data_IF_331361832107
#
_entry.id   IF_331361832107
#
_cell.length_a   1.000
_cell.length_b   1.000
_cell.length_c   1.000
_cell.angle_alpha   90.00
_cell.angle_beta   90.00
_cell.angle_gamma   90.00
#
_symmetry.space_group_name_H-M   'P 1'
#
loop_
_entity.id
_entity.type
_entity.pdbx_description
1 polymer ?
#
# COMPACT_ATOMS: atom_id res chain seq x y z
N UNK A 1 33.90 10.77 -38.66
CA UNK A 1 32.73 11.13 -37.81
C UNK A 1 32.36 9.50 -37.23
N UNK A 2 31.92 9.50 -36.01
CA UNK A 2 31.63 8.18 -35.38
C UNK A 2 30.41 8.45 -34.09
N UNK A 3 29.17 8.88 -35.01
CA UNK A 3 27.97 8.40 -33.79
C UNK A 3 27.33 7.76 -32.22
N UNK A 4 28.22 7.82 -31.66
CA UNK A 4 28.09 6.72 -30.12
C UNK A 4 26.56 6.75 -30.03
N UNK A 5 25.78 6.06 -30.13
CA UNK A 5 24.25 5.67 -30.03
C UNK A 5 24.23 5.14 -28.34
N UNK A 6 23.87 6.54 -27.98
CA UNK A 6 23.46 5.59 -26.36
C UNK A 6 22.49 5.12 -26.50
N UNK A 7 22.86 3.62 -26.16
CA UNK A 7 21.59 2.42 -26.64
C UNK A 7 21.03 2.78 -24.49
N UNK A 8 19.81 3.05 -25.06
CA UNK A 8 18.77 3.38 -23.72
C UNK A 8 18.28 2.26 -23.43
N UNK A 9 19.29 1.23 -22.50
CA UNK A 9 18.65 -0.06 -22.10
C UNK A 9 17.85 0.30 -20.98
N UNK A 10 16.36 -0.21 -21.39
CA UNK A 10 15.34 -0.08 -20.41
C UNK A 10 15.57 -1.35 -18.89
N UNK A 11 16.22 -0.97 -18.10
CA UNK A 11 16.88 -1.61 -17.04
C UNK A 11 15.07 -2.35 -16.09
N UNK A 12 15.00 -3.51 -16.73
CA UNK A 12 13.63 -3.91 -16.45
C UNK A 12 13.82 -3.68 -14.62
N UNK A 13 13.02 -2.70 -13.81
CA UNK A 13 13.17 -3.12 -12.00
C UNK A 13 12.67 -4.40 -11.81
N UNK A 14 13.39 -5.21 -11.26
CA UNK A 14 12.70 -6.36 -10.91
C UNK A 14 12.05 -6.24 -9.36
N UNK A 15 10.57 -6.53 -9.16
CA UNK A 15 9.42 -6.59 -8.42
C UNK A 15 10.14 -7.62 -7.17
N UNK A 16 10.31 -7.85 -5.50
CA UNK A 16 10.61 -8.49 -5.14
C UNK A 16 9.89 -8.86 -4.66
N UNK A 17 8.84 -10.18 -4.64
CA UNK A 17 7.94 -10.76 -3.50
C UNK A 17 9.10 -10.89 -2.28
N UNK A 18 7.72 -10.54 -1.65
CA UNK A 18 8.46 -10.45 -0.32
C UNK A 18 6.93 -11.82 0.75
N UNK A 19 7.64 -12.37 1.24
CA UNK A 19 6.63 -13.78 2.17
C UNK A 19 7.16 -13.94 3.31
N UNK A 20 5.80 -14.97 4.10
CA UNK A 20 6.51 -15.13 5.11
C UNK A 20 7.79 -15.59 6.12
N UNK A 21 8.65 -16.70 4.92
CA UNK A 21 9.18 -16.94 5.19
C UNK A 21 10.81 -16.34 4.55
N UNK A 22 10.66 -15.52 4.09
CA UNK A 22 11.65 -13.68 3.92
C UNK A 22 11.44 -12.69 4.67
N UNK A 23 10.41 -12.69 5.13
CA UNK A 23 10.24 -11.26 5.95
C UNK A 23 11.16 -10.86 6.34
N UNK A 24 11.40 -11.69 7.66
CA UNK A 24 12.61 -11.10 8.15
C UNK A 24 14.22 -11.18 7.87
N UNK A 25 14.19 -11.74 6.99
CA UNK A 25 15.78 -11.47 5.94
C UNK A 25 15.68 -10.41 5.08
N UNK A 26 14.52 -10.14 4.95
CA UNK A 26 14.28 -9.01 3.80
C UNK A 26 13.99 -7.59 4.61
N UNK A 27 13.56 -7.69 5.90
CA UNK A 27 13.09 -6.26 6.87
C UNK A 27 14.66 -5.73 6.56
N UNK A 28 15.75 -5.41 7.04
CA UNK A 28 16.79 -3.94 6.76
C UNK A 28 16.84 -3.66 5.38
N UNK A 29 16.71 -4.53 4.47
CA UNK A 29 16.40 -3.84 3.44
C UNK A 29 15.73 -3.19 2.79
N UNK A 30 14.39 -3.84 3.46
CA UNK A 30 13.07 -2.92 2.83
C UNK A 30 13.55 -1.58 4.25
N UNK A 31 13.79 -1.38 5.12
CA UNK A 31 13.62 -0.45 5.85
C UNK A 31 14.59 1.06 5.45
N UNK A 32 16.03 0.22 4.98
CA UNK A 32 16.79 1.36 4.46
C UNK A 32 16.14 1.92 2.80
N UNK A 33 15.69 0.85 2.15
CA UNK A 33 14.96 1.20 0.90
C UNK A 33 14.02 2.71 1.24
N UNK A 34 12.94 2.37 2.41
CA UNK A 34 12.09 3.68 2.79
C UNK A 34 12.74 4.64 3.73
N UNK A 35 13.91 4.29 4.10
CA UNK A 35 14.04 5.35 4.74
C UNK A 35 14.98 6.65 3.98
N UNK A 36 15.42 5.52 3.00
CA UNK A 36 16.60 6.42 1.89
C UNK A 36 15.90 7.15 0.34
N UNK A 37 14.34 6.16 0.45
CA UNK A 37 13.84 7.32 -0.34
C UNK A 37 13.70 8.98 -0.45
N UNK A 38 12.89 9.51 -2.00
CA UNK A 38 13.08 10.40 -1.71
C UNK A 38 11.04 10.55 -1.69
N UNK A 39 10.62 9.37 -2.08
CA UNK A 39 9.29 9.76 -2.34
C UNK A 39 9.12 7.54 -2.18
N UNK A 40 7.76 6.87 -1.78
CA UNK A 40 7.50 6.00 -1.67
C UNK A 40 6.27 5.37 -2.67
N UNK A 41 5.81 4.78 -3.37
CA UNK A 41 4.72 4.89 -4.12
C UNK A 41 4.01 2.76 -3.51
N UNK A 42 2.54 3.32 -2.69
CA UNK A 42 1.81 2.17 -2.10
C UNK A 42 0.92 1.74 -3.45
N UNK A 43 0.36 0.10 -3.38
CA UNK A 43 -0.52 -0.03 -3.86
C UNK A 43 -1.25 -1.28 -3.15
N UNK A 44 -2.16 -1.64 -3.21
CA UNK A 44 -2.91 -3.16 -2.83
C UNK A 44 -3.73 -3.91 -3.60
N UNK A 45 -3.46 -5.12 -3.17
CA UNK A 45 -4.85 -5.81 -3.76
C UNK A 45 -5.58 -6.05 -3.10
N UNK A 46 -7.02 -6.12 -2.91
CA UNK A 46 -7.69 -6.55 -1.86
C UNK A 46 -9.02 -7.85 -2.22
N UNK A 47 -9.61 -8.20 -1.31
CA UNK A 47 -10.21 -9.48 -1.22
C UNK A 47 -11.58 -9.05 -1.78
N UNK A 48 -11.67 -7.85 -2.20
CA UNK A 48 -13.07 -7.18 -2.24
C UNK A 48 -13.27 -5.37 -2.17
N UNK A 49 -13.86 -4.91 -2.83
CA UNK A 49 -14.28 -3.50 -2.59
C UNK A 49 -15.52 -2.94 -2.30
N UNK A 50 -16.55 -4.33 -1.85
CA UNK A 50 -17.84 -3.80 -1.67
C UNK A 50 -18.73 -3.44 -3.01
N UNK A 51 -20.21 -2.81 -2.46
CA UNK A 51 -21.11 -2.82 -3.35
C UNK A 51 -20.40 -1.29 -4.28
N UNK A 52 -20.00 -1.64 -5.71
CA UNK A 52 -19.66 -0.56 -6.67
C UNK A 52 -20.31 0.60 -6.75
N UNK A 53 -21.60 0.50 -7.00
CA UNK A 53 -22.49 1.96 -7.08
C UNK A 53 -22.68 2.80 -5.72
N UNK A 54 -22.18 2.27 -4.55
CA UNK A 54 -22.05 2.84 -2.96
C UNK A 54 -20.54 3.48 -3.73
N UNK A 55 -19.38 3.09 -4.30
CA UNK A 55 -18.52 3.35 -4.46
C UNK A 55 -18.02 4.50 -5.54
N UNK A 56 -19.42 4.85 -6.32
CA UNK A 56 -19.59 5.70 -7.47
C UNK A 56 -20.03 6.60 -7.01
N UNK A 57 -20.72 6.92 -6.04
CA UNK A 57 -21.59 8.08 -4.98
C UNK A 57 -21.24 9.12 -5.12
N UNK A 58 -22.06 10.00 -5.97
CA UNK A 58 -21.78 11.50 -5.81
C UNK A 58 -20.67 12.28 -4.75
N UNK A 59 -21.73 11.95 -3.29
CA UNK A 59 -21.00 12.36 -2.39
C UNK A 59 -19.87 11.68 -2.04
N UNK A 60 -18.52 12.39 -1.44
CA UNK A 60 -17.52 11.88 -0.98
C UNK A 60 -17.88 11.51 0.43
N UNK A 61 -18.72 11.96 1.40
CA UNK A 61 -18.86 11.25 2.31
C UNK A 61 -19.59 9.87 2.43
N UNK A 62 -20.59 9.85 1.47
CA UNK A 62 -21.13 8.67 1.50
C UNK A 62 -20.29 7.54 0.87
N UNK A 63 -19.00 7.74 -0.16
CA UNK A 63 -18.66 7.12 -0.86
C UNK A 63 -17.14 6.44 0.47
N UNK A 64 -16.71 7.21 1.04
CA UNK A 64 -16.34 7.19 2.47
C UNK A 64 -16.69 5.90 3.42
N UNK A 65 -18.00 6.27 3.50
CA UNK A 65 -18.67 5.35 4.30
C UNK A 65 -18.70 4.11 3.65
N UNK A 66 -19.01 4.02 2.35
CA UNK A 66 -18.93 2.29 2.09
C UNK A 66 -17.65 2.06 1.49
N UNK A 67 -16.28 2.73 1.25
CA UNK A 67 -14.91 2.33 1.56
C UNK A 67 -14.75 1.96 3.02
N UNK A 68 -15.32 2.58 4.05
CA UNK A 68 -15.18 1.83 5.41
C UNK A 68 -15.51 0.85 5.49
N UNK A 69 -16.68 1.22 5.15
CA UNK A 69 -17.50 -0.56 5.54
C UNK A 69 -16.47 -1.90 4.81
N UNK A 70 -16.54 -1.67 3.48
CA UNK A 70 -15.70 -2.68 3.07
C UNK A 70 -14.22 -2.74 3.23
N UNK A 71 -13.49 -1.89 3.58
CA UNK A 71 -12.33 -2.06 4.43
C UNK A 71 -12.10 -2.96 5.61
N UNK A 72 -13.23 -2.63 6.62
CA UNK A 72 -14.15 -3.22 8.12
C UNK A 72 -14.45 -4.42 7.57
N UNK A 73 -14.51 -5.12 6.72
CA UNK A 73 -15.14 -6.36 6.69
C UNK A 73 -14.29 -6.79 5.21
N UNK A 74 -13.19 -6.63 4.65
CA UNK A 74 -12.79 -7.20 3.78
C UNK A 74 -11.34 -7.21 4.16
N UNK A 75 -10.13 -7.59 3.29
CA UNK A 75 -8.56 -7.55 4.15
C UNK A 75 -7.85 -7.11 2.49
N UNK A 76 -6.73 -6.83 2.99
CA UNK A 76 -5.32 -6.50 2.28
C UNK A 76 -4.38 -8.16 1.70
N UNK A 77 -4.72 -8.52 0.56
CA UNK A 77 -3.91 -9.72 0.00
C UNK A 77 -2.50 -9.48 -0.34
N UNK A 78 -2.26 -8.50 -0.97
CA UNK A 78 -1.31 -7.93 -1.09
C UNK A 78 -0.85 -6.41 -0.79
N UNK A 79 0.87 -5.71 -0.64
CA UNK A 79 0.93 -4.70 -0.19
C UNK A 79 2.19 -4.33 -1.43
N UNK A 80 1.84 -3.63 -2.43
CA UNK A 80 2.45 -2.97 -3.39
C UNK A 80 3.64 -2.08 -2.51
N UNK A 81 4.93 -2.03 -2.79
CA UNK A 81 5.88 -1.26 -2.18
C UNK A 81 6.76 -0.41 -2.97
N UNK A 82 6.88 1.03 -3.33
CA UNK A 82 7.99 0.87 -4.23
C UNK A 82 8.72 2.56 -4.02
N UNK A 83 10.37 1.87 -3.45
CA UNK A 83 10.81 3.26 -2.52
C UNK A 83 11.70 3.89 -4.02
N UNK A 84 11.39 4.93 -4.20
CA UNK A 84 12.52 5.98 -4.86
C UNK A 84 13.37 6.77 -4.48
N UNK A 85 14.60 6.61 -5.01
CA UNK A 85 15.75 6.72 -4.35
C UNK A 85 15.96 7.80 -5.40
N UNK A 86 16.45 9.14 -5.39
CA UNK A 86 17.03 10.40 -6.54
C UNK A 86 18.48 10.10 -6.28
N UNK A 87 18.79 10.02 -7.53
CA UNK A 87 20.69 9.65 -7.57
C UNK A 87 21.23 11.05 -8.38
N UNK A 88 22.16 11.61 -7.44
CA UNK A 88 22.54 13.23 -7.15
C UNK A 88 23.51 12.99 -8.41
N UNK A 89 23.87 12.25 -8.71
CA UNK A 89 25.23 11.76 -9.35
C UNK A 89 24.82 11.50 -10.96
N UNK A 90 23.47 11.61 -11.37
CA UNK A 90 22.84 11.21 -12.64
C UNK A 90 22.18 12.10 -13.28
N UNK A 91 21.48 12.81 -14.59
CA UNK A 91 20.49 12.98 -14.88
C UNK A 91 19.39 13.77 -13.76
N UNK A 92 19.05 14.48 -14.35
CA UNK A 92 17.92 14.86 -13.56
C UNK A 92 16.87 14.02 -13.98
N UNK A 93 16.34 13.93 -12.56
CA UNK A 93 14.93 12.92 -12.56
C UNK A 93 15.58 11.19 -12.66
N UNK A 94 16.77 11.21 -12.56
CA UNK A 94 17.31 9.65 -12.20
C UNK A 94 17.11 9.07 -10.93
N UNK A 95 16.17 7.70 -10.73
CA UNK A 95 16.18 7.54 -9.40
C UNK A 95 16.58 5.76 -9.56
N UNK A 96 17.05 5.39 -8.71
CA UNK A 96 17.38 3.94 -8.44
C UNK A 96 15.84 3.67 -7.69
N UNK A 97 15.03 2.65 -8.14
CA UNK A 97 13.56 1.97 -7.43
C UNK A 97 14.16 -0.03 -6.70
N UNK A 98 13.31 0.21 -5.94
CA UNK A 98 13.09 -0.84 -4.89
C UNK A 98 11.81 -1.19 -4.80
N UNK A 99 11.47 -2.34 -5.77
CA UNK A 99 10.17 -2.53 -5.51
C UNK A 99 9.40 -3.82 -4.85
N UNK A 100 9.03 -3.70 -3.92
CA UNK A 100 8.65 -5.25 -2.80
C UNK A 100 7.02 -5.23 -3.26
N UNK A 101 6.52 -6.65 -3.17
CA UNK A 101 5.26 -7.06 -3.44
C UNK A 101 4.80 -8.41 -1.95
N UNK A 102 4.54 -7.57 -1.11
CA UNK A 102 4.44 -8.50 0.22
C UNK A 102 3.05 -9.04 0.36
N UNK A 103 3.06 -10.22 0.03
CA UNK A 103 2.03 -11.14 0.35
C UNK A 103 1.41 -11.13 1.60
N UNK A 104 0.49 -11.35 1.67
CA UNK A 104 -0.02 -11.10 3.26
C UNK A 104 -1.51 -11.68 3.83
N UNK A 105 -1.24 -12.34 4.35
CA UNK A 105 -2.69 -13.09 5.21
C UNK A 105 -2.96 -12.69 6.72
N UNK A 106 -4.62 -12.03 6.15
CA UNK A 106 -5.11 -11.77 7.70
C UNK A 106 -5.81 -12.87 8.39
N UNK A 107 -5.04 -12.62 9.50
CA UNK A 107 -5.78 -13.85 10.88
C UNK A 107 -6.90 -13.80 10.95
N UNK A 108 -7.21 -12.56 10.80
CA UNK A 108 -9.37 -12.30 11.39
C UNK A 108 -10.10 -12.76 10.42
N UNK A 109 -11.23 -13.59 10.51
CA UNK A 109 -12.53 -14.00 9.69
C UNK A 109 -12.25 -12.31 8.79
N UNK A 110 -12.34 -12.52 7.60
CA UNK A 110 -12.55 -11.76 6.25
C UNK A 110 -13.65 -12.22 5.47
N UNK A 111 -14.22 -11.16 4.59
CA UNK A 111 -15.35 -11.69 3.82
C UNK A 111 -14.37 -11.49 2.26
N UNK A 112 -14.21 -12.53 1.05
CA UNK A 112 -13.90 -12.18 0.02
C UNK A 112 -15.62 -12.28 -1.36
N UNK A 113 -14.96 -11.50 -2.00
CA UNK A 113 -15.91 -10.96 -3.65
C UNK A 113 -15.53 -12.03 -4.53
N UNK A 114 -16.36 -13.16 -5.04
CA UNK A 114 -16.04 -13.89 -5.98
C UNK A 114 -15.40 -13.75 -7.35
N UNK A 115 -16.27 -11.96 -7.74
CA UNK A 115 -15.59 -11.52 -8.99
C UNK A 115 -13.99 -10.73 -8.72
N UNK A 116 -13.34 -10.08 -7.29
CA UNK A 116 -12.55 -10.22 -7.41
C UNK A 116 -11.31 -11.10 -7.26
N UNK A 117 -11.48 -12.37 -6.45
CA UNK A 117 -11.40 -13.57 -6.57
C UNK A 117 -10.34 -14.12 -8.27
N UNK A 118 -11.56 -14.21 -9.12
CA UNK A 118 -11.70 -14.49 -10.31
C UNK A 118 -10.68 -12.95 -10.66
N UNK A 119 -10.92 -12.26 -10.91
CA UNK A 119 -10.21 -11.07 -11.47
C UNK A 119 -8.42 -11.33 -11.37
N UNK A 120 -8.71 -11.51 -9.97
CA UNK A 120 -6.96 -11.42 -9.32
C UNK A 120 -6.45 -12.87 -9.94
N UNK A 121 -7.11 -14.17 -10.03
CA UNK A 121 -6.10 -15.01 -10.58
C UNK A 121 -6.38 -15.42 -11.90
N UNK A 122 -7.16 -14.19 -12.78
CA UNK A 122 -6.72 -13.91 -14.33
C UNK A 122 -5.66 -13.21 -14.59
N UNK A 123 -5.20 -12.43 -13.47
CA UNK A 123 -3.68 -11.51 -13.56
C UNK A 123 -2.62 -11.68 -13.07
N UNK A 124 -2.88 -13.52 -12.22
CA UNK A 124 -1.29 -14.17 -11.93
C UNK A 124 -1.51 -14.47 -10.41
N UNK A 125 -2.39 -13.78 -9.44
CA UNK A 125 -2.46 -13.66 -8.23
C UNK A 125 -2.15 -15.36 -8.28
N UNK A 126 -1.27 -15.48 -6.99
CA UNK A 126 -1.52 -17.37 -6.47
C UNK A 126 -1.87 -17.17 -4.72
N UNK A 127 -3.11 -17.60 -4.82
CA UNK A 127 -3.98 -18.17 -3.04
C UNK A 127 -3.43 -18.78 -2.47
N UNK A 128 -3.04 -20.10 -3.28
CA UNK A 128 -2.34 -21.53 -3.07
C UNK A 128 -1.15 -20.56 -1.94
N UNK A 129 0.16 -19.86 -2.87
CA UNK A 129 1.03 -19.26 -2.01
C UNK A 129 1.02 -18.25 -1.23
N UNK A 130 -0.46 -17.43 -1.13
CA UNK A 130 -1.06 -16.65 -0.23
C UNK A 130 -1.29 -17.28 1.17
N UNK A 131 -2.03 -18.05 1.12
CA UNK A 131 -2.53 -19.22 2.08
C UNK A 131 -1.27 -19.98 2.78
N UNK A 132 -0.10 -20.46 1.92
CA UNK A 132 0.81 -20.95 2.40
C UNK A 132 1.99 -20.17 3.09
N UNK A 133 2.13 -19.10 2.65
CA UNK A 133 3.13 -18.09 2.60
C UNK A 133 3.01 -16.51 3.31
N UNK A 134 1.93 -16.42 3.14
CA UNK A 134 1.70 -15.29 3.16
C UNK A 134 1.78 -14.74 4.37
N UNK A 135 2.61 -13.62 4.96
CA UNK A 135 2.70 -13.03 5.86
C UNK A 135 1.58 -12.80 7.05
N UNK A 136 1.63 -13.05 8.28
CA UNK A 136 0.16 -12.56 9.22
C UNK A 136 -0.02 -11.53 9.54
N UNK A 137 -1.26 -11.11 9.88
CA UNK A 137 -1.31 -9.49 10.07
C UNK A 137 -2.75 -9.58 10.48
N UNK A 138 -3.01 -8.40 11.50
CA UNK A 138 -4.25 -8.30 12.39
C UNK A 138 -4.62 -7.06 12.29
N UNK A 139 -5.87 -6.23 11.98
CA UNK A 139 -6.40 -5.40 12.16
C UNK A 139 -6.21 -4.49 13.04
N UNK A 140 -6.83 -3.14 13.23
CA UNK A 140 -6.34 -2.30 14.63
C UNK A 140 -7.16 -2.47 15.68
N UNK A 141 -8.00 -3.62 15.24
CA UNK A 141 -9.24 -3.89 16.44
C UNK A 141 -8.72 -5.43 17.30
N UNK A 142 -8.01 -6.06 16.68
CA UNK A 142 -7.17 -7.09 17.58
C UNK A 142 -5.67 -6.49 18.24
N UNK A 143 -5.47 -6.05 19.54
CA UNK A 143 -4.43 -6.08 20.08
C UNK A 143 -4.65 -7.82 20.73
N UNK A 144 -4.47 -8.77 19.70
CA UNK A 144 -3.91 -9.97 20.26
C UNK A 144 -2.79 -10.06 21.15
N UNK A 145 -2.86 -10.29 22.17
CA UNK A 145 -1.84 -10.64 23.15
C UNK A 145 -1.16 -11.36 22.98
N UNK A 146 -0.37 -11.64 21.76
CA UNK A 146 0.85 -12.36 21.73
C UNK A 146 2.22 -11.16 21.33
N UNK A 147 3.09 -11.79 22.72
CA UNK A 147 4.15 -11.01 22.65
C UNK A 147 5.26 -11.07 21.03
N UNK A 148 4.70 -10.23 20.04
CA UNK A 148 5.76 -10.07 18.71
C UNK A 148 6.94 -9.32 18.87
N UNK A 149 7.46 -10.48 19.32
CA UNK A 149 9.41 -10.51 19.78
C UNK A 149 9.57 -10.42 17.96
N UNK A 150 9.69 -9.83 17.44
CA UNK A 150 10.31 -9.74 16.01
C UNK A 150 9.66 -8.38 15.27
N UNK A 151 9.68 -8.64 13.58
CA UNK A 151 9.04 -8.28 12.67
C UNK A 151 8.23 -8.75 11.87
N UNK A 152 7.02 -7.14 11.95
CA UNK A 152 5.92 -7.47 11.76
C UNK A 152 5.07 -6.74 10.80
N UNK A 153 3.75 -6.64 10.08
CA UNK A 153 3.60 -5.53 9.28
C UNK A 153 3.14 -4.62 10.03
N UNK A 154 2.55 -4.30 11.19
CA UNK A 154 2.46 -2.96 12.02
C UNK A 154 3.77 -2.33 12.29
N UNK A 155 4.97 -2.69 12.76
CA UNK A 155 5.61 -2.37 12.32
C UNK A 155 6.51 -1.53 11.11
N UNK A 156 6.31 -2.31 10.16
CA UNK A 156 6.31 -2.14 9.25
C UNK A 156 5.91 -0.47 8.34
N UNK A 157 4.36 -0.34 8.52
CA UNK A 157 3.88 0.33 8.78
C UNK A 157 4.46 1.96 9.95
N UNK A 158 4.69 1.23 10.86
CA UNK A 158 5.40 2.06 11.73
C UNK A 158 6.99 2.97 10.91
N UNK A 159 7.17 2.19 10.78
CA UNK A 159 9.19 2.85 9.83
C UNK A 159 8.67 3.52 8.56
N UNK A 160 7.32 3.33 7.71
CA UNK A 160 6.95 4.31 7.10
C UNK A 160 6.26 5.31 7.43
N UNK A 161 5.48 5.19 8.56
CA UNK A 161 4.95 6.90 9.03
C UNK A 161 6.55 7.22 9.20
N UNK A 162 7.11 6.61 10.34
CA UNK A 162 8.49 7.41 10.85
C UNK A 162 9.43 8.07 10.08
N UNK A 163 9.61 7.66 8.63
CA UNK A 163 10.45 7.65 7.20
C UNK A 163 10.13 9.00 6.85
N UNK A 164 8.85 9.62 7.46
CA UNK A 164 7.96 11.03 6.73
C UNK A 164 8.24 11.00 5.11
N UNK A 165 8.29 10.09 4.56
CA UNK A 165 8.76 10.10 3.37
C UNK A 165 6.80 10.37 2.28
N UNK A 166 7.31 11.25 1.29
CA UNK A 166 5.99 11.67 0.36
C UNK A 166 5.32 10.39 0.20
N UNK A 167 4.11 9.80 0.34
CA UNK A 167 3.87 8.87 -0.55
C UNK A 167 2.48 9.31 -1.47
N UNK A 168 2.41 7.92 -2.52
CA UNK A 168 2.20 8.18 -4.25
C UNK A 168 1.40 6.92 -4.21
N UNK A 169 0.18 7.27 -4.41
CA UNK A 169 -1.11 6.74 -5.09
C UNK A 169 -1.65 6.60 -5.87
N UNK A 170 -2.15 5.98 -7.07
CA UNK A 170 -2.98 5.77 -8.02
C UNK A 170 -4.28 5.50 -7.96
N UNK A 171 -5.58 6.07 -8.01
CA UNK A 171 -6.54 6.06 -7.20
C UNK A 171 -6.57 5.77 -6.07
N UNK A 172 -5.47 5.92 -5.21
CA UNK A 172 -5.35 5.89 -3.64
C UNK A 172 -6.57 6.02 -3.00
N UNK A 173 -7.51 6.64 -2.41
CA UNK A 173 -8.92 6.69 -1.49
C UNK A 173 -8.80 5.47 -0.68
N UNK A 174 -9.37 4.21 -2.09
CA UNK A 174 -9.70 2.77 -0.83
C UNK A 174 -8.42 2.70 -0.42
N UNK A 175 -7.21 2.30 -0.96
CA UNK A 175 -5.85 1.88 -0.86
C UNK A 175 -5.04 2.51 1.14
N UNK A 176 -5.68 3.71 0.50
CA UNK A 176 -5.37 4.66 2.13
C UNK A 176 -6.45 4.44 2.65
N UNK A 177 -7.06 3.93 3.01
CA UNK A 177 -8.08 3.56 3.96
C UNK A 177 -8.22 2.24 4.27
N UNK A 178 -7.65 1.14 3.37
CA UNK A 178 -7.35 -0.16 3.91
C UNK A 178 -6.14 -0.49 4.51
N UNK A 179 -5.17 0.66 4.73
CA UNK A 179 -3.79 0.76 4.67
C UNK A 179 -4.13 1.48 6.60
N UNK A 180 -5.00 2.64 6.78
CA UNK A 180 -5.40 3.25 7.64
C UNK A 180 -5.67 2.09 8.37
N UNK A 181 -6.59 1.28 8.26
CA UNK A 181 -7.27 0.35 9.00
C UNK A 181 -6.40 -0.89 9.93
N UNK A 182 -4.71 -1.79 9.63
CA UNK A 182 -3.82 -1.77 9.82
C UNK A 182 -3.51 -1.62 11.31
N UNK A 183 -3.24 -0.11 11.65
CA UNK A 183 -2.22 0.59 12.67
C UNK A 183 -3.31 0.63 13.56
N UNK A 184 -4.07 1.33 13.08
CA UNK A 184 -5.41 2.14 14.00
C UNK A 184 -7.12 1.67 13.41
N UNK A 185 -8.03 2.10 14.50
CA UNK A 185 -9.56 2.03 13.91
C UNK A 185 -9.81 2.97 12.61
N UNK A 186 -10.47 2.86 12.03
CA UNK A 186 -11.15 3.92 10.98
C UNK A 186 -12.00 4.73 11.55
N UNK A 187 -12.20 6.27 11.60
CA UNK A 187 -12.93 6.92 11.71
C UNK A 187 -13.90 7.40 11.00
N UNK A 188 -14.95 7.37 11.67
CA UNK A 188 -16.40 7.36 10.84
C UNK A 188 -16.36 8.55 10.11
N UNK A 189 -16.00 9.38 10.77
CA UNK A 189 -16.17 11.04 9.81
C UNK A 189 -14.42 10.95 8.72
N UNK A 190 -15.11 11.48 7.29
CA UNK A 190 -14.25 11.50 6.56
C UNK A 190 -13.05 13.13 7.06
N UNK A 191 -13.85 14.28 7.72
CA UNK A 191 -12.67 15.13 8.12
C UNK A 191 -11.56 14.62 8.77
N UNK A 192 -11.76 13.56 10.16
CA UNK A 192 -11.21 13.07 11.40
C UNK A 192 -9.78 12.02 10.30
N UNK A 193 -10.71 11.74 9.20
CA UNK A 193 -9.77 10.69 8.44
C UNK A 193 -8.51 11.90 7.63
N UNK A 194 -9.33 12.62 7.10
CA UNK A 194 -8.10 13.44 5.85
C UNK A 194 -7.26 14.49 7.28
N UNK A 195 -7.88 14.82 8.61
CA UNK A 195 -6.88 15.20 9.59
C UNK A 195 -5.58 14.51 10.11
N UNK A 196 -6.58 13.29 10.79
CA UNK A 196 -4.95 12.16 11.12
C UNK A 196 -4.30 11.36 10.11
N UNK A 197 -4.77 11.67 8.04
CA UNK A 197 -3.61 11.57 7.37
C UNK A 197 -2.85 12.52 6.82
N UNK A 198 -2.70 14.03 7.28
CA UNK A 198 -2.13 15.04 7.10
C UNK A 198 -1.57 15.06 8.31
N UNK A 199 -1.89 14.55 9.42
CA UNK A 199 -0.49 13.96 10.53
C UNK A 199 0.74 13.16 10.75
N UNK A 200 -0.10 12.36 9.98
CA UNK A 200 0.58 10.82 9.22
C UNK A 200 1.89 10.85 8.14
N UNK A 201 1.48 11.98 7.43
CA UNK A 201 2.36 12.07 6.32
C UNK A 201 2.38 13.76 5.60
N UNK A 202 3.55 13.98 5.84
CA UNK A 202 3.92 15.14 5.30
C UNK A 202 3.43 15.75 4.25
N UNK A 203 2.84 16.65 3.42
CA UNK A 203 2.23 17.55 2.71
C UNK A 203 3.38 17.71 2.02
N UNK A 204 3.32 17.95 0.45
CA UNK A 204 2.13 18.05 -0.25
C UNK A 204 1.51 17.49 -0.95
N UNK A 205 2.05 16.17 -0.96
CA UNK A 205 1.09 14.94 -1.70
C UNK A 205 0.05 14.30 -1.61
N UNK A 206 -0.80 14.63 0.06
CA UNK A 206 -1.78 14.36 0.34
C UNK A 206 -3.02 15.14 -0.03
N UNK A 207 -2.41 16.12 -0.52
CA UNK A 207 -3.24 17.17 -1.60
C UNK A 207 -3.71 17.56 -2.39
N UNK A 208 -2.86 16.24 -3.68
CA UNK A 208 -2.98 15.77 -5.07
C UNK A 208 -4.41 15.28 -5.04
N UNK A 209 -4.61 14.47 -4.20
CA UNK A 209 -5.76 13.50 -4.18
C UNK A 209 -7.23 14.23 -3.83
N UNK A 210 -6.84 15.28 -2.95
CA UNK A 210 -7.97 16.11 -2.53
C UNK A 210 -8.86 16.84 -3.75
N UNK A 211 -7.83 17.40 -4.46
CA UNK A 211 -7.68 17.95 -5.50
C UNK A 211 -8.36 17.36 -6.85
N UNK A 212 -7.61 16.00 -6.77
CA UNK A 212 -8.53 15.55 -8.21
C UNK A 212 -9.83 14.90 -7.40
N UNK A 213 -9.78 14.49 -6.29
CA UNK A 213 -11.22 14.12 -5.86
C UNK A 213 -11.97 15.28 -6.33
N UNK A 214 -11.79 16.62 -6.02
CA UNK A 214 -12.91 17.78 -5.99
C UNK A 214 -12.70 18.18 -7.76
N UNK A 215 -11.81 18.43 -8.51
CA UNK A 215 -11.63 19.02 -10.13
C UNK A 215 -12.26 17.85 -10.92
N UNK A 216 -12.41 16.45 -10.79
CA UNK A 216 -13.12 15.69 -11.79
C UNK A 216 -14.87 15.61 -12.02
N UNK A 217 -15.50 16.26 -10.97
CA UNK A 217 -16.91 16.11 -10.93
C UNK A 217 -17.22 17.34 -10.79
#
# INVERSE_FOLDING_TARGET
>A
KSTFKSETSWAITPVITVQNDDFDDLWPAMVVAIETASFIALDTELGGFGNRKSLLAQSIEDRYKAICHAARTRSILSLGIACYKKLDNKAADTYLVQVYNLTLLCSEEYMIEPQSVQFLVQHGFDFNKQYAHGIPYCGGNNKGGSDYHGVHIRALFTELLRARKPLVFHNGLIDMVFLYKVPTHLPERLATFTVDLSDMFPLPFTAFYLEYAYKKW
#
